data_IF_202798035909
#
_entry.id   IF_202798035909
#
_cell.length_a   1.000
_cell.length_b   1.000
_cell.length_c   1.000
_cell.angle_alpha   90.00
_cell.angle_beta   90.00
_cell.angle_gamma   90.00
#
_symmetry.space_group_name_H-M   'P 1'
#
loop_
_entity.id
_entity.type
_entity.pdbx_description
1 polymer ?
#
# COMPACT_ATOMS: atom_id res chain seq x y z
N UNK A 1 13.22 5.70 14.07
CA UNK A 1 11.83 6.27 14.61
C UNK A 1 10.99 5.78 14.61
N UNK A 2 9.51 4.93 15.67
CA UNK A 2 9.00 4.54 15.67
C UNK A 2 7.65 5.23 15.19
N UNK A 3 6.95 5.01 13.90
CA UNK A 3 5.75 6.12 13.40
C UNK A 3 4.07 6.07 14.24
N UNK A 4 4.68 5.74 15.57
CA UNK A 4 3.39 6.03 16.40
C UNK A 4 1.99 5.15 16.20
N UNK A 5 2.57 4.10 15.55
CA UNK A 5 1.80 2.95 15.08
C UNK A 5 1.79 1.34 15.33
N UNK A 6 0.98 0.80 16.36
CA UNK A 6 1.17 -0.63 16.79
C UNK A 6 0.90 -1.55 15.89
N UNK A 7 2.14 -2.35 15.73
CA UNK A 7 2.32 -3.75 15.26
C UNK A 7 0.90 -4.34 14.23
N UNK A 8 -0.01 -4.61 15.13
CA UNK A 8 -1.30 -5.01 14.89
C UNK A 8 -2.02 -4.06 13.67
N UNK A 9 -1.84 -2.62 13.99
CA UNK A 9 -2.30 -1.54 13.34
C UNK A 9 -1.48 -2.02 11.88
N UNK A 10 0.14 -1.45 11.80
CA UNK A 10 0.79 -2.25 10.46
C UNK A 10 -0.10 -3.53 9.83
N UNK A 11 0.07 -4.14 10.35
CA UNK A 11 -0.46 -5.69 9.87
C UNK A 11 -2.15 -5.21 9.12
N UNK A 12 -2.61 -4.89 9.76
CA UNK A 12 -4.19 -4.40 9.55
C UNK A 12 -4.51 -3.71 7.96
N UNK A 13 -3.37 -2.50 7.91
CA UNK A 13 -3.01 -1.81 6.87
C UNK A 13 -2.36 -2.39 5.74
N UNK A 14 -0.70 -3.36 6.08
CA UNK A 14 -0.51 -3.82 4.93
C UNK A 14 -1.76 -4.58 4.58
N UNK A 15 -2.76 -6.06 5.20
CA UNK A 15 -3.54 -6.78 4.57
C UNK A 15 -4.37 -6.12 3.72
N UNK A 16 -5.28 -4.73 4.30
CA UNK A 16 -5.99 -3.94 3.71
C UNK A 16 -5.10 -3.57 2.12
N UNK A 17 -4.25 -3.11 1.97
CA UNK A 17 -3.63 -2.76 0.49
C UNK A 17 -3.24 -3.90 0.24
N UNK A 18 -2.99 -5.14 0.28
CA UNK A 18 -2.77 -6.42 -0.83
C UNK A 18 -4.16 -6.62 -0.51
N UNK A 19 -5.49 -6.81 -0.09
CA UNK A 19 -6.35 -7.45 -0.68
C UNK A 19 -6.63 -6.42 -1.72
N UNK A 20 -6.64 -5.20 -1.58
CA UNK A 20 -7.09 -4.39 -2.47
C UNK A 20 -5.99 -4.26 -3.85
N UNK A 21 -5.09 -4.59 -3.99
CA UNK A 21 -4.04 -5.18 -5.11
C UNK A 21 -2.94 -3.69 -5.19
N UNK A 22 -3.48 -3.20 -4.11
CA UNK A 22 -2.26 -1.84 -4.05
C UNK A 22 -0.86 -1.96 -3.38
N UNK A 23 -0.86 -3.54 -2.57
CA UNK A 23 0.60 -4.18 -2.64
C UNK A 23 0.63 -5.29 -3.03
N UNK A 24 2.02 -5.93 -3.63
CA UNK A 24 2.28 -6.79 -3.85
C UNK A 24 3.22 -7.57 -2.85
N UNK A 25 2.56 -8.35 -2.35
CA UNK A 25 3.28 -9.34 -1.45
C UNK A 25 3.94 -10.68 -1.62
N UNK A 26 5.17 -10.08 -1.48
CA UNK A 26 5.97 -11.83 -2.03
C UNK A 26 7.39 -12.14 -0.80
N UNK A 27 7.33 -13.19 -0.72
CA UNK A 27 8.15 -13.97 0.25
C UNK A 27 10.01 -14.08 -0.10
N UNK A 28 10.21 -13.85 0.21
CA UNK A 28 12.18 -13.84 0.32
C UNK A 28 12.18 -14.80 1.65
N UNK A 29 12.67 -15.92 1.42
CA UNK A 29 13.10 -16.41 2.20
C UNK A 29 12.65 -16.57 3.67
N UNK A 30 12.77 -15.78 4.98
CA UNK A 30 12.14 -15.37 6.80
C UNK A 30 10.99 -14.37 6.41
N UNK A 31 11.38 -13.23 5.23
CA UNK A 31 10.83 -11.74 5.33
C UNK A 31 9.69 -11.89 4.04
N UNK A 32 8.54 -11.21 4.61
CA UNK A 32 8.01 -10.44 3.46
C UNK A 32 8.14 -9.27 2.53
N UNK A 33 8.42 -8.96 1.47
CA UNK A 33 8.64 -8.23 0.76
C UNK A 33 7.44 -7.44 0.23
N UNK A 34 7.47 -5.74 0.13
CA UNK A 34 6.17 -5.99 -0.15
C UNK A 34 6.41 -4.77 -1.06
N UNK A 35 5.64 -4.75 -2.74
CA UNK A 35 5.98 -4.16 -3.96
C UNK A 35 4.78 -3.42 -3.85
N UNK A 36 5.13 -1.78 -3.90
CA UNK A 36 3.72 -0.50 -4.27
C UNK A 36 3.56 -1.41 -6.17
N UNK A 37 2.27 -1.46 -5.94
CA UNK A 37 1.24 -0.89 -7.39
C UNK A 37 0.75 -0.30 -7.94
N UNK A 38 1.83 1.00 -9.01
CA UNK A 38 1.47 1.73 -9.49
C UNK A 38 -0.32 2.34 -10.02
N UNK A 39 -0.70 1.16 -10.70
CA UNK A 39 -1.48 1.00 -11.39
C UNK A 39 -3.20 1.23 -10.55
N UNK A 40 -2.93 1.25 -9.03
CA UNK A 40 -4.19 0.82 -8.40
C UNK A 40 -4.62 2.20 -8.55
N UNK A 41 -6.04 2.07 -8.83
CA UNK A 41 -6.60 2.92 -8.70
C UNK A 41 -7.35 3.44 -7.19
N UNK A 42 -7.58 4.76 -6.91
CA UNK A 42 -7.78 5.01 -5.73
C UNK A 42 -9.50 4.99 -5.52
N UNK A 43 -9.82 4.49 -4.40
CA UNK A 43 -11.03 3.81 -4.27
C UNK A 43 -12.29 4.96 -4.73
N UNK A 44 -11.57 6.34 -3.85
CA UNK A 44 -13.00 7.91 -3.92
C UNK A 44 -13.79 7.80 -5.91
N UNK A 45 -14.42 8.11 -5.53
CA UNK A 45 -15.28 7.85 -7.05
C UNK A 45 -14.71 9.56 -7.52
N UNK A 46 -13.96 10.55 -6.95
CA UNK A 46 -13.93 11.87 -7.31
C UNK A 46 -12.56 11.19 -7.46
N UNK A 47 -11.48 10.31 -6.95
CA UNK A 47 -10.40 9.81 -7.46
C UNK A 47 -9.91 9.29 -7.91
N UNK A 48 -11.26 8.23 -8.54
CA UNK A 48 -10.83 7.08 -9.46
C UNK A 48 -10.24 6.86 -10.90
N UNK A 49 -9.95 8.50 -11.16
CA UNK A 49 -9.50 8.63 -12.36
C UNK A 49 -7.78 9.01 -11.83
N UNK A 50 -7.22 8.57 -10.75
CA UNK A 50 -5.94 9.15 -10.34
C UNK A 50 -5.70 7.69 -9.82
N UNK A 51 -4.41 7.20 -9.98
CA UNK A 51 -3.37 5.87 -9.50
C UNK A 51 -3.01 6.25 -8.08
N UNK A 52 -2.44 5.48 -7.14
CA UNK A 52 -2.07 5.54 -5.74
C UNK A 52 -0.03 6.00 -6.35
N UNK A 53 0.38 5.35 -8.13
CA UNK A 53 1.34 5.90 -8.04
C UNK A 53 1.58 6.83 -8.09
N UNK A 54 0.47 8.54 -8.95
CA UNK A 54 0.36 9.60 -8.98
C UNK A 54 -0.15 10.21 -7.83
N UNK A 55 -0.21 9.69 -6.86
CA UNK A 55 -0.14 10.00 -5.38
C UNK A 55 0.83 10.23 -4.65
N UNK A 56 1.66 8.84 -4.94
CA UNK A 56 2.67 8.51 -4.03
C UNK A 56 3.90 9.36 -4.61
N UNK A 57 4.25 9.78 -5.98
CA UNK A 57 4.65 10.75 -7.13
C UNK A 57 4.30 12.60 -6.57
N UNK A 58 3.28 13.05 -6.00
CA UNK A 58 3.03 14.36 -5.88
C UNK A 58 3.74 14.32 -3.68
N UNK A 59 3.82 13.37 -3.38
CA UNK A 59 4.20 13.23 -1.74
C UNK A 59 5.72 13.16 -1.72
N UNK A 60 6.78 12.68 -2.99
CA UNK A 60 7.84 12.17 -2.72
C UNK A 60 8.98 13.69 -3.06
#
# INVERSE_FOLDING_TARGET
>A
MLIGITERSVQAILTDLTDENYLIKSKVGRRNVYELNPEGRLRHPLEASHTVGELVEALS
#
